data_IF_840809652573
#
_entry.id   IF_840809652573
#
_cell.length_a   1.000
_cell.length_b   1.000
_cell.length_c   1.000
_cell.angle_alpha   90.00
_cell.angle_beta   90.00
_cell.angle_gamma   90.00
#
_symmetry.space_group_name_H-M   'P 1'
#
loop_
_entity.id
_entity.type
_entity.pdbx_description
1 polymer ?
#
# COMPACT_ATOMS: atom_id res chain seq x y z
N UNK A 1 -40.95 18.76 -33.03
CA UNK A 1 -39.48 19.10 -33.40
C UNK A 1 -38.42 18.89 -31.83
N UNK A 2 -37.89 17.34 -32.30
CA UNK A 2 -37.18 16.68 -31.50
C UNK A 2 -35.67 17.66 -30.67
N UNK A 3 -35.96 17.94 -29.19
CA UNK A 3 -34.89 17.83 -28.46
C UNK A 3 -33.42 17.10 -28.43
N UNK A 4 -32.43 16.78 -29.41
CA UNK A 4 -31.39 15.66 -28.77
C UNK A 4 -30.59 16.76 -27.98
N UNK A 5 -31.23 15.74 -26.42
CA UNK A 5 -30.05 16.40 -25.76
C UNK A 5 -28.43 15.30 -25.69
N UNK A 6 -27.51 15.91 -26.29
CA UNK A 6 -25.84 15.41 -26.45
C UNK A 6 -25.17 14.39 -25.43
N UNK A 7 -25.43 12.79 -25.69
CA UNK A 7 -24.46 12.23 -24.55
C UNK A 7 -23.09 12.62 -24.14
N UNK A 8 -22.99 13.64 -23.42
CA UNK A 8 -21.80 13.90 -22.47
C UNK A 8 -20.69 12.75 -22.22
N UNK A 9 -19.91 12.09 -23.31
CA UNK A 9 -18.62 10.89 -23.12
C UNK A 9 -17.89 11.39 -21.91
N UNK A 10 -18.20 10.47 -20.91
CA UNK A 10 -17.16 10.88 -19.68
C UNK A 10 -15.62 10.87 -19.67
N UNK A 11 -15.17 12.00 -19.65
CA UNK A 11 -13.49 12.32 -19.93
C UNK A 11 -12.86 11.02 -19.32
N UNK A 12 -12.27 10.37 -20.30
CA UNK A 12 -11.16 9.22 -20.26
C UNK A 12 -10.13 10.01 -18.73
N UNK A 13 -9.96 9.52 -17.84
CA UNK A 13 -9.16 9.85 -16.83
C UNK A 13 -7.58 9.37 -17.22
N UNK A 14 -6.93 10.57 -16.67
CA UNK A 14 -5.14 10.88 -17.44
C UNK A 14 -5.04 9.37 -17.55
N UNK A 15 -4.40 8.29 -18.48
CA UNK A 15 -3.95 7.44 -18.57
C UNK A 15 -2.27 7.09 -17.47
N UNK A 16 -2.95 6.20 -16.35
CA UNK A 16 -1.53 5.93 -15.13
C UNK A 16 -0.36 4.96 -15.81
N UNK A 17 -0.44 5.10 -16.88
CA UNK A 17 0.41 4.17 -17.73
C UNK A 17 1.76 4.29 -17.22
N UNK A 18 1.93 5.67 -17.47
CA UNK A 18 3.42 6.14 -17.30
C UNK A 18 3.98 6.29 -15.69
N UNK A 19 3.17 5.98 -14.55
CA UNK A 19 3.89 6.39 -13.41
C UNK A 19 4.30 5.14 -12.61
N UNK A 20 5.01 5.30 -11.99
CA UNK A 20 5.22 3.95 -10.92
C UNK A 20 4.33 3.59 -10.05
N UNK A 21 4.89 2.31 -10.09
CA UNK A 21 3.64 1.49 -9.65
C UNK A 21 3.10 2.15 -8.33
N UNK A 22 4.15 2.18 -6.95
CA UNK A 22 4.24 3.62 -6.03
C UNK A 22 3.93 4.63 -6.32
N UNK A 23 2.87 5.22 -6.39
CA UNK A 23 2.87 6.87 -7.02
C UNK A 23 2.55 7.84 -5.67
N UNK A 24 3.11 7.45 -4.97
CA UNK A 24 3.30 8.32 -3.63
C UNK A 24 3.82 8.07 -1.80
N UNK A 25 4.65 8.82 -1.30
CA UNK A 25 5.23 8.53 -0.21
C UNK A 25 4.06 7.78 0.94
N UNK A 26 4.61 7.35 2.07
CA UNK A 26 4.04 7.01 3.08
C UNK A 26 3.39 7.64 3.80
N UNK A 27 1.66 7.20 4.02
CA UNK A 27 1.38 8.11 5.44
C UNK A 27 1.14 7.51 6.61
N UNK A 28 1.46 7.51 7.27
CA UNK A 28 0.95 7.43 9.08
C UNK A 28 -0.24 7.18 9.01
N UNK A 29 -0.79 6.25 10.17
CA UNK A 29 -2.67 6.28 10.35
C UNK A 29 -2.65 5.92 11.58
N UNK A 30 -3.60 6.21 12.15
CA UNK A 30 -4.47 5.40 13.42
C UNK A 30 -2.72 5.02 14.44
N UNK A 31 -2.43 6.23 14.49
CA UNK A 31 -1.56 6.27 15.41
C UNK A 31 -1.73 5.31 17.29
N UNK A 32 -0.72 4.15 17.44
CA UNK A 32 -1.08 3.88 18.79
C UNK A 32 -0.01 3.50 19.70
N UNK A 33 -0.01 2.53 20.85
CA UNK A 33 0.98 1.91 21.51
C UNK A 33 1.32 0.61 20.96
N UNK A 34 1.05 0.03 20.30
CA UNK A 34 0.86 -1.78 19.59
C UNK A 34 0.88 -1.89 17.90
N UNK A 35 -0.04 -0.60 17.52
CA UNK A 35 -0.10 -0.64 15.93
C UNK A 35 0.33 0.59 15.31
N UNK A 36 0.53 0.74 14.04
CA UNK A 36 0.31 1.31 13.29
C UNK A 36 -0.21 1.65 11.61
N UNK A 37 -0.60 2.34 11.02
CA UNK A 37 -1.31 2.29 9.91
C UNK A 37 -0.68 3.00 8.94
N UNK A 38 -0.13 2.19 7.70
CA UNK A 38 0.11 3.27 6.80
C UNK A 38 -0.35 2.60 5.42
N UNK A 39 -0.27 4.17 4.53
CA UNK A 39 -1.53 4.27 3.62
C UNK A 39 -0.31 4.84 2.50
N UNK A 40 -0.38 4.15 1.29
CA UNK A 40 0.13 4.56 0.41
C UNK A 40 -0.54 4.52 -1.21
N UNK A 41 -0.18 5.87 -2.62
CA UNK A 41 -0.89 5.48 -3.43
C UNK A 41 -0.48 4.50 -4.50
N UNK A 42 -0.95 3.91 -5.17
CA UNK A 42 -0.78 2.66 -6.84
C UNK A 42 -1.03 3.44 -7.83
N UNK A 43 -0.42 3.44 -8.77
CA UNK A 43 -0.78 3.98 -10.47
C UNK A 43 -1.82 2.54 -11.13
N UNK A 44 -1.52 1.17 -10.83
CA UNK A 44 -2.09 0.62 -11.18
C UNK A 44 -2.96 -0.52 -9.95
N UNK A 45 -3.65 -1.34 -10.49
CA UNK A 45 -4.35 -2.32 -9.63
C UNK A 45 -3.07 -3.55 -8.88
N UNK A 46 -2.93 -3.48 -7.71
CA UNK A 46 -2.58 -4.20 -6.73
C UNK A 46 -2.46 -4.52 -5.75
N UNK A 47 -1.45 -5.53 -4.96
CA UNK A 47 -1.39 -5.55 -4.00
C UNK A 47 -0.29 -4.67 -2.67
N UNK A 48 -1.08 -4.26 -1.92
CA UNK A 48 0.30 -3.12 -1.12
C UNK A 48 0.60 -3.95 0.24
N UNK A 49 2.12 -4.13 0.30
CA UNK A 49 3.06 -4.73 1.69
C UNK A 49 3.53 -3.73 2.40
N UNK A 50 3.96 -3.78 3.51
CA UNK A 50 5.03 -3.82 4.38
C UNK A 50 6.32 -4.11 4.83
N UNK A 51 7.07 -4.24 4.63
CA UNK A 51 8.32 -4.67 5.62
C UNK A 51 8.96 -3.45 6.35
N UNK A 52 8.78 -3.75 7.36
CA UNK A 52 9.46 -3.63 9.01
C UNK A 52 10.26 -3.84 9.97
N UNK A 53 10.71 -3.82 10.28
CA UNK A 53 12.13 -4.11 11.67
C UNK A 53 12.42 -2.80 12.86
N UNK A 54 12.39 -3.52 13.65
CA UNK A 54 13.44 -2.71 15.06
C UNK A 54 14.92 -2.19 14.62
N UNK A 55 15.46 -3.01 13.27
CA UNK A 55 16.79 -2.65 13.38
C UNK A 55 17.24 -1.23 11.74
N UNK A 56 17.87 -0.95 11.85
CA UNK A 56 17.75 0.21 10.65
C UNK A 56 18.27 -0.31 9.61
N UNK A 57 18.83 -1.15 9.02
CA UNK A 57 19.55 -1.97 8.35
C UNK A 57 18.16 -2.70 7.32
N UNK A 58 17.26 -2.81 7.78
CA UNK A 58 16.20 -3.78 7.76
C UNK A 58 16.65 -5.40 7.93
N UNK A 59 17.48 -5.80 8.71
CA UNK A 59 17.63 -6.86 9.16
C UNK A 59 16.93 -7.71 10.18
N UNK A 60 16.05 -8.92 10.06
CA UNK A 60 15.08 -9.54 10.24
C UNK A 60 13.62 -8.65 10.07
N UNK A 61 13.47 -8.23 9.12
CA UNK A 61 12.12 -7.58 8.82
C UNK A 61 11.12 -8.56 8.56
N UNK A 62 9.76 -8.45 9.09
CA UNK A 62 8.68 -8.49 8.93
C UNK A 62 7.76 -8.01 7.74
N UNK A 63 7.58 -9.13 7.06
CA UNK A 63 6.24 -8.28 6.53
C UNK A 63 4.90 -8.26 6.39
N UNK A 64 4.15 -7.31 6.01
CA UNK A 64 2.29 -7.53 6.60
C UNK A 64 1.77 -7.30 5.05
N UNK A 65 0.69 -7.99 4.20
CA UNK A 65 0.12 -7.95 3.21
C UNK A 65 -0.94 -6.74 3.39
N UNK A 66 -1.42 -5.64 2.20
CA UNK A 66 -2.41 -5.42 2.51
C UNK A 66 -3.76 -6.05 2.51
N UNK A 67 -4.91 -5.77 3.49
CA UNK A 67 -5.56 -6.46 3.93
C UNK A 67 -5.59 -7.25 5.17
N UNK A 68 -6.95 -8.15 5.37
CA UNK A 68 -7.24 -8.26 6.58
C UNK A 68 -7.45 -10.02 6.73
N UNK A 69 -7.53 -10.61 7.43
CA UNK A 69 -8.61 -11.99 8.04
C UNK A 69 -8.57 -12.74 6.43
N UNK A 70 -7.24 -13.71 6.07
CA UNK A 70 -7.67 -14.37 5.10
C UNK A 70 -7.82 -13.91 3.96
N UNK A 71 -8.03 -12.40 3.35
CA UNK A 71 -8.16 -11.71 2.11
C UNK A 71 -7.34 -10.68 2.32
N UNK A 72 -7.00 -10.86 0.67
CA UNK A 72 -6.14 -9.38 0.54
C UNK A 72 -6.69 -8.66 -0.01
N UNK A 73 -6.44 -7.32 -0.07
CA UNK A 73 -7.20 -6.24 -0.81
C UNK A 73 -6.31 -5.58 -2.04
N UNK A 74 -7.15 -6.30 -2.72
CA UNK A 74 -6.64 -5.68 -4.08
C UNK A 74 -6.85 -4.34 -4.26
N UNK A 75 -6.26 -2.96 -4.69
CA UNK A 75 -6.81 -1.75 -5.32
C UNK A 75 -5.64 -1.02 -5.93
N UNK A 76 -6.90 -0.25 -6.73
CA UNK A 76 -5.73 0.40 -8.09
C UNK A 76 -5.44 2.19 -7.59
N UNK A 77 -6.11 2.27 -6.47
CA UNK A 77 -5.94 3.91 -6.11
C UNK A 77 -4.89 3.83 -4.52
N UNK A 78 -5.57 3.08 -3.44
CA UNK A 78 -4.70 3.46 -2.26
C UNK A 78 -4.68 2.60 -1.69
N UNK A 79 -3.21 1.83 -1.17
CA UNK A 79 -2.90 0.85 -0.17
C UNK A 79 -3.35 1.21 1.24
N UNK A 80 -3.28 0.27 2.07
CA UNK A 80 -3.48 0.56 3.72
C UNK A 80 -3.01 -0.86 4.52
N UNK A 81 -1.94 -0.59 5.07
CA UNK A 81 -1.31 -1.55 5.74
C UNK A 81 -1.76 -1.14 7.21
N UNK A 82 -1.89 -2.61 8.23
CA UNK A 82 -1.69 -2.21 9.58
C UNK A 82 -1.54 -2.86 10.06
N UNK A 83 -0.10 -2.80 11.07
CA UNK A 83 0.85 -3.32 12.14
C UNK A 83 0.28 -3.34 12.89
N UNK A 84 0.35 -4.76 13.80
CA UNK A 84 -0.15 -4.55 14.82
C UNK A 84 0.76 -5.67 15.96
N UNK A 85 0.72 -6.01 16.96
CA UNK A 85 1.46 -6.25 17.78
C UNK A 85 2.79 -5.51 18.00
N UNK A 86 3.21 -4.49 17.93
CA UNK A 86 4.20 -3.51 17.65
C UNK A 86 4.68 -3.38 19.33
N UNK A 87 5.74 -3.32 19.75
CA UNK A 87 5.99 -3.07 21.39
C UNK A 87 6.24 -1.41 21.37
N UNK A 88 5.29 -0.93 22.37
CA UNK A 88 4.73 0.69 23.08
C UNK A 88 6.91 1.53 22.93
N UNK A 89 6.68 2.35 22.88
CA UNK A 89 7.51 3.54 22.77
C UNK A 89 8.70 3.08 22.09
N UNK A 90 8.71 2.35 21.16
CA UNK A 90 9.78 1.71 20.00
C UNK A 90 9.96 2.15 18.67
N UNK A 91 11.09 2.37 18.35
CA UNK A 91 11.28 2.97 16.83
C UNK A 91 11.46 1.62 16.30
N UNK A 92 10.45 1.90 14.83
CA UNK A 92 10.72 0.94 13.67
C UNK A 92 10.79 1.54 12.34
N UNK A 93 11.28 0.86 11.70
CA UNK A 93 12.33 1.13 10.07
C UNK A 93 11.03 0.29 8.98
N UNK A 94 10.50 0.76 8.11
CA UNK A 94 10.15 0.37 7.43
C UNK A 94 10.13 0.87 5.59
N UNK A 95 9.35 0.09 4.97
CA UNK A 95 9.38 0.32 3.62
C UNK A 95 8.11 -0.46 3.08
N UNK A 96 7.62 0.52 2.06
CA UNK A 96 6.37 0.08 1.44
C UNK A 96 7.26 -0.74 0.42
N UNK A 97 6.05 -1.56 -0.37
CA UNK A 97 6.28 -1.99 -1.66
C UNK A 97 4.68 -2.87 -2.21
N UNK A 98 4.72 -2.69 -3.36
CA UNK A 98 3.56 -3.18 -4.49
C UNK A 98 3.85 -4.36 -5.61
N UNK A 99 3.10 -5.28 -5.20
CA UNK A 99 2.76 -6.10 -6.42
C UNK A 99 1.47 -5.97 -7.62
N UNK A 100 2.26 -5.54 -8.53
CA UNK A 100 1.07 -5.39 -9.73
C UNK A 100 0.39 -6.85 -10.11
N UNK A 101 -1.06 -6.38 -9.84
CA UNK A 101 -2.11 -7.82 -10.28
C UNK A 101 -2.68 -7.81 -11.82
N UNK A 102 -1.88 -8.76 -13.13
CA UNK A 102 -2.53 -8.51 -13.92
C UNK A 102 -3.01 -9.44 -14.41
N UNK A 103 -4.65 -9.73 -14.61
CA UNK A 103 -6.12 -10.37 -14.70
C UNK A 103 -5.65 -10.76 -16.59
N UNK A 104 -5.01 -11.74 -16.66
CA UNK A 104 -5.05 -12.61 -18.10
C UNK A 104 -6.68 -12.71 -18.52
N UNK A 105 -6.78 -13.68 -17.38
CA UNK A 105 -8.40 -14.16 -17.70
C UNK A 105 -8.74 -14.44 -16.38
N UNK A 106 -10.60 -15.19 -16.02
CA UNK A 106 -10.98 -15.56 -14.76
C UNK A 106 -10.31 -16.64 -14.06
N UNK A 107 -9.05 -17.55 -14.25
CA UNK A 107 -8.58 -18.31 -13.47
C UNK A 107 -7.48 -18.29 -13.46
N UNK A 108 -6.76 -17.22 -14.36
CA UNK A 108 -5.18 -17.17 -13.97
C UNK A 108 -4.92 -15.35 -13.98
N UNK A 109 -4.48 -15.18 -12.49
CA UNK A 109 -3.61 -13.76 -12.17
C UNK A 109 -2.44 -14.38 -11.97
N UNK A 110 -1.62 -13.29 -13.01
CA UNK A 110 -0.48 -13.30 -13.05
C UNK A 110 0.04 -11.99 -12.14
N UNK A 111 1.47 -12.40 -10.91
CA UNK A 111 1.93 -11.55 -10.46
C UNK A 111 3.02 -11.34 -11.32
N UNK A 112 2.75 -9.78 -12.21
CA UNK A 112 3.76 -9.41 -12.67
C UNK A 112 5.13 -8.61 -12.55
N UNK A 113 5.15 -8.09 -11.42
CA UNK A 113 6.14 -6.89 -11.17
C UNK A 113 5.86 -6.78 -9.15
N UNK A 114 7.04 -6.73 -9.10
CA UNK A 114 7.12 -6.67 -7.41
C UNK A 114 7.85 -5.23 -7.30
N UNK A 115 7.62 -4.09 -6.46
CA UNK A 115 7.76 -3.06 -6.75
C UNK A 115 7.92 -2.98 -4.98
N UNK A 116 9.37 -2.12 -4.88
CA UNK A 116 9.85 -2.26 -2.91
C UNK A 116 10.51 -0.84 -3.23
N UNK A 117 9.89 0.18 -2.95
CA UNK A 117 10.31 1.98 -2.61
C UNK A 117 11.72 1.51 -2.07
N UNK A 118 12.44 2.18 -2.97
CA UNK A 118 13.93 2.43 -2.09
C UNK A 118 13.87 3.31 -0.53
N UNK A 119 13.15 3.75 -0.23
CA UNK A 119 13.28 4.67 0.87
C UNK A 119 12.81 3.89 2.12
N UNK A 120 13.72 4.01 3.08
CA UNK A 120 13.68 3.65 4.03
C UNK A 120 12.94 4.66 5.19
N UNK A 121 12.24 4.59 5.52
CA UNK A 121 11.09 5.46 6.72
C UNK A 121 11.11 4.72 8.22
N UNK A 122 11.14 5.46 8.87
CA UNK A 122 10.84 5.08 10.30
C UNK A 122 9.45 5.66 10.95
N UNK A 123 9.04 4.83 12.40
CA UNK A 123 8.08 5.75 13.18
C UNK A 123 8.79 5.24 14.83
N UNK A 124 8.26 5.65 15.56
CA UNK A 124 8.03 5.08 17.14
C UNK A 124 6.83 5.35 17.32
N UNK A 125 6.09 4.15 17.84
CA UNK A 125 5.06 4.07 18.76
C UNK A 125 4.96 4.81 19.70
N UNK A 126 3.71 5.05 20.15
CA UNK A 126 3.15 5.20 21.18
C UNK A 126 3.60 4.84 22.92
N UNK A 127 2.95 5.32 23.88
CA UNK A 127 3.41 4.66 25.32
C UNK A 127 4.64 5.06 25.81
N UNK A 128 4.80 4.22 26.83
CA UNK A 128 6.01 4.31 27.57
C UNK A 128 6.93 3.03 27.58
N UNK A 129 8.09 2.81 28.13
CA UNK A 129 8.60 2.01 27.48
C UNK A 129 8.41 1.12 29.21
N UNK A 130 8.36 -0.38 28.70
CA UNK A 130 7.89 -1.21 29.82
C UNK A 130 9.39 -1.43 30.44
#
# INVERSE_FOLDING_TARGET
METTTGLQIPEETPDKSDKPLIDSAPMLQNYAETSMGIAFSVSKLANGFVDYSENADMSGSKRVMCGGFRLTDVNEDVMRVRLTGLKPATKYYYRIGAQHIEYIDYRHNSLKETMIDPNIYSFTTAGKKA
#
